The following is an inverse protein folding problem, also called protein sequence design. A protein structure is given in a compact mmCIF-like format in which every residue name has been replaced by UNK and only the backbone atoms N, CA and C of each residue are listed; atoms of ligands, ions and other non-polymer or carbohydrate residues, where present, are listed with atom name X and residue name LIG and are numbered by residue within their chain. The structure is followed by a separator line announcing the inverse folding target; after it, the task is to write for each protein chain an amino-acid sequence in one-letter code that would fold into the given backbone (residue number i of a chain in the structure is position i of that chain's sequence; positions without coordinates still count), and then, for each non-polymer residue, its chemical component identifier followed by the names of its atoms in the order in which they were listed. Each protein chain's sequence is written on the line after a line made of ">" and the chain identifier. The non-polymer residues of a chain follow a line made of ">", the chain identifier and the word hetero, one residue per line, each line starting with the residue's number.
data_IF_230386643668
#
_entry.id   IF_230386643668
#
_cell.length_a   1.000
_cell.length_b   1.000
_cell.length_c   1.000
_cell.angle_alpha   90.00
_cell.angle_beta   90.00
_cell.angle_gamma   90.00
#
_symmetry.space_group_name_H-M   'P 1'
#
loop_
_entity.id
_entity.type
_entity.pdbx_description
1 polymer ?
#
# COMPACT_ATOMS: atom_id res chain seq x y z
N UNK A 1 -16.75 8.62 -2.09
CA UNK A 1 -15.90 8.68 -1.37
C UNK A 1 -14.45 8.72 -2.09
N UNK A 2 -13.84 9.56 -1.59
CA UNK A 2 -12.82 10.32 -2.36
C UNK A 2 -11.36 10.38 -1.08
N UNK A 3 -10.76 8.92 -1.33
CA UNK A 3 -9.41 8.75 -0.57
C UNK A 3 -8.35 9.55 -1.17
N UNK A 4 -7.77 10.41 0.19
CA UNK A 4 -6.23 11.15 -0.53
C UNK A 4 -5.42 9.82 -0.58
N UNK A 5 -4.66 9.94 -1.94
CA UNK A 5 -3.57 8.72 -1.64
C UNK A 5 -2.11 9.31 -1.05
N UNK A 6 -2.05 10.42 -0.77
CA UNK A 6 -1.06 10.83 0.36
C UNK A 6 -1.46 10.18 1.45
N UNK A 7 -2.58 10.06 2.15
CA UNK A 7 -3.33 9.95 3.49
C UNK A 7 -2.68 8.18 3.45
N UNK A 8 -3.45 7.84 2.17
CA UNK A 8 -2.99 6.02 2.46
C UNK A 8 -1.77 5.73 2.90
N UNK A 9 -0.65 6.49 1.71
CA UNK A 9 0.84 5.87 1.92
C UNK A 9 1.15 6.47 3.14
N UNK A 10 0.55 7.98 4.00
CA UNK A 10 1.48 7.91 5.31
C UNK A 10 0.44 7.04 6.54
N UNK A 11 -0.57 6.46 6.19
CA UNK A 11 -1.25 5.57 6.81
C UNK A 11 -0.50 3.89 6.89
N UNK A 12 -0.06 3.87 5.23
CA UNK A 12 0.83 2.19 5.31
C UNK A 12 2.29 2.59 5.77
N UNK A 13 2.60 4.05 6.03
CA UNK A 13 4.11 4.07 6.57
C UNK A 13 3.80 3.40 7.78
N UNK A 14 2.84 3.88 8.25
CA UNK A 14 2.76 4.06 10.04
C UNK A 14 2.21 2.56 10.14
N UNK A 15 1.90 2.35 9.33
CA UNK A 15 1.62 0.26 9.63
C UNK A 15 2.71 -0.49 9.91
N UNK A 16 3.52 -0.21 8.46
CA UNK A 16 4.89 -0.61 8.14
C UNK A 16 5.79 -0.58 9.36
N UNK A 17 6.30 0.40 10.14
CA UNK A 17 6.70 0.60 11.72
C UNK A 17 6.25 0.43 12.73
N UNK A 18 4.74 -0.09 12.91
CA UNK A 18 4.12 -1.13 13.27
C UNK A 18 4.68 -2.43 13.69
N UNK A 19 4.67 -2.64 12.34
CA UNK A 19 4.81 -3.81 11.82
C UNK A 19 6.58 -4.48 12.64
N UNK A 20 7.43 -3.79 11.95
CA UNK A 20 8.86 -3.93 12.28
C UNK A 20 8.94 -3.46 13.82
N UNK A 21 8.42 -2.63 14.48
CA UNK A 21 8.60 -2.80 16.28
C UNK A 21 7.69 -4.30 16.48
N UNK A 22 6.43 -4.52 15.94
CA UNK A 22 5.76 -6.08 16.86
C UNK A 22 7.35 -7.23 16.23
N UNK A 23 7.95 -7.44 15.22
CA UNK A 23 8.75 -7.90 15.35
C UNK A 23 9.80 -8.10 15.86
N UNK A 24 9.99 -7.19 15.88
CA UNK A 24 11.33 -6.87 16.99
C UNK A 24 11.33 -7.09 18.26
N UNK A 25 10.02 -6.61 18.64
CA UNK A 25 9.82 -7.06 20.13
C UNK A 25 9.68 -8.55 20.48
N UNK A 26 9.03 -9.06 19.53
CA UNK A 26 8.77 -10.48 19.67
C UNK A 26 9.91 -10.53 19.29
N UNK A 27 10.92 -10.81 19.15
CA UNK A 27 12.20 -11.74 18.34
C UNK A 27 13.16 -11.03 19.80
N UNK A 28 13.22 -10.24 20.67
CA UNK A 28 13.73 -10.23 21.81
C UNK A 28 12.81 -10.98 23.31
N UNK A 29 11.63 -11.31 23.03
CA UNK A 29 10.98 -11.69 23.94
C UNK A 29 10.55 -13.19 24.00
N UNK A 30 10.91 -13.30 22.19
CA UNK A 30 11.21 -14.81 22.64
C UNK A 30 12.84 -15.77 22.58
N UNK A 31 13.67 -15.10 22.34
CA UNK A 31 14.85 -15.18 23.20
C UNK A 31 15.04 -15.79 24.43
N UNK A 32 14.26 -14.70 25.33
CA UNK A 32 14.01 -14.80 26.90
C UNK A 32 13.12 -16.00 27.08
N UNK A 33 11.76 -15.95 27.06
CA UNK A 33 11.15 -17.24 26.51
C UNK A 33 11.67 -18.84 26.17
N UNK A 34 12.37 -18.63 25.60
CA UNK A 34 13.28 -20.17 24.86
C UNK A 34 14.61 -20.16 26.02
N UNK A 35 14.99 -19.20 26.60
CA UNK A 35 16.03 -19.48 28.22
C UNK A 35 15.25 -20.07 29.26
N UNK A 36 13.96 -19.16 29.45
CA UNK A 36 12.99 -19.83 30.79
C UNK A 36 12.73 -21.50 30.16
N UNK A 37 12.06 -21.91 28.78
CA UNK A 37 11.74 -23.23 28.79
C UNK A 37 13.06 -24.10 28.58
N UNK A 38 14.16 -23.71 28.67
CA UNK A 38 15.48 -24.74 29.03
C UNK A 38 15.72 -25.22 30.19
N UNK A 39 15.31 -24.07 31.06
CA UNK A 39 15.43 -24.23 32.81
C UNK A 39 14.09 -24.77 33.06
N UNK A 40 13.04 -25.61 32.69
CA UNK A 40 12.01 -25.90 32.96
C UNK A 40 12.20 -27.29 32.43
N UNK A 41 12.90 -27.69 31.46
CA UNK A 41 13.43 -29.37 30.96
C UNK A 41 14.66 -29.99 32.16
N UNK A 42 14.70 -29.46 33.01
CA UNK A 42 15.96 -29.96 33.66
C UNK A 42 15.20 -30.98 34.76
N UNK A 43 13.94 -31.30 34.97
CA UNK A 43 13.50 -32.64 35.75
C UNK A 43 12.47 -33.22 35.12
N UNK A 44 12.35 -34.38 35.13
CA UNK A 44 11.64 -35.36 34.24
C UNK A 44 10.45 -35.46 34.88
N UNK A 45 9.86 -35.07 35.89
CA UNK A 45 8.28 -34.71 36.08
C UNK A 45 7.52 -33.27 35.76
N UNK A 46 8.70 -32.60 34.70
CA UNK A 46 7.81 -31.35 34.40
C UNK A 46 8.33 -31.38 32.98
N UNK A 47 8.96 -32.76 32.59
CA UNK A 47 9.21 -32.94 30.74
C UNK A 47 8.07 -32.78 29.71
N UNK A 48 6.55 -33.23 30.05
CA UNK A 48 5.39 -32.34 29.72
C UNK A 48 5.04 -31.31 29.39
N UNK A 49 5.12 -30.66 30.78
CA UNK A 49 5.35 -29.01 30.73
C UNK A 49 6.30 -28.66 29.92
N UNK A 50 7.63 -28.75 30.15
CA UNK A 50 8.63 -28.30 28.89
C UNK A 50 8.06 -28.69 27.49
N UNK A 51 7.92 -29.83 27.00
CA UNK A 51 7.18 -30.14 25.44
C UNK A 51 6.01 -29.18 25.17
N UNK A 52 4.62 -28.93 26.11
CA UNK A 52 3.68 -27.97 26.03
C UNK A 52 4.48 -26.55 25.87
N UNK A 53 5.35 -26.20 26.76
CA UNK A 53 6.15 -24.56 26.53
C UNK A 53 6.32 -24.35 25.60
N UNK A 54 7.45 -25.16 24.65
CA UNK A 54 8.03 -25.54 23.39
C UNK A 54 7.08 -25.27 22.23
N UNK A 55 5.75 -26.26 22.41
CA UNK A 55 4.94 -26.06 20.87
C UNK A 55 3.99 -24.78 21.67
N UNK A 56 4.09 -24.47 22.35
CA UNK A 56 2.83 -23.26 22.68
C UNK A 56 4.13 -22.03 22.34
N UNK A 57 4.98 -22.08 22.24
CA UNK A 57 6.26 -20.91 21.84
C UNK A 57 6.41 -20.49 20.32
N UNK A 58 6.74 -22.01 19.63
CA UNK A 58 6.54 -22.60 18.07
C UNK A 58 5.19 -21.84 17.74
N UNK A 59 3.88 -22.22 18.14
CA UNK A 59 2.71 -21.66 17.30
C UNK A 59 2.66 -19.93 17.90
N UNK A 60 3.53 -19.66 18.53
CA UNK A 60 3.64 -17.87 18.85
C UNK A 60 3.96 -17.42 17.82
N UNK A 61 5.26 -17.95 17.74
CA UNK A 61 5.98 -17.47 16.98
C UNK A 61 5.28 -17.81 15.06
N UNK A 62 4.86 -19.36 14.96
CA UNK A 62 4.22 -18.86 13.58
C UNK A 62 2.86 -17.77 13.64
N UNK A 63 2.42 -17.64 14.64
CA UNK A 63 1.25 -16.71 14.53
C UNK A 63 1.85 -15.36 14.39
N UNK A 64 2.63 -14.77 14.75
CA UNK A 64 3.52 -13.34 15.19
C UNK A 64 3.97 -13.14 13.36
N UNK A 65 5.11 -14.15 13.12
CA UNK A 65 5.31 -13.81 11.30
C UNK A 65 4.20 -13.98 10.66
N UNK A 66 3.23 -14.64 10.34
CA UNK A 66 2.33 -15.01 9.43
C UNK A 66 1.22 -13.62 9.61
N UNK A 67 1.20 -12.73 10.99
CA UNK A 67 0.47 -11.44 11.46
C UNK A 67 1.51 -10.52 10.46
N UNK A 68 2.93 -10.32 11.19
CA UNK A 68 3.63 -9.53 10.59
C UNK A 68 3.25 -9.79 8.40
N UNK A 69 3.65 -10.57 8.03
CA UNK A 69 3.58 -11.12 6.68
C UNK A 69 2.24 -10.67 6.08
N UNK A 70 1.20 -10.47 6.74
CA UNK A 70 -0.33 -10.61 5.99
C UNK A 70 0.19 -9.04 5.92
N UNK A 71 0.08 -8.14 7.47
CA UNK A 71 0.35 -6.95 7.65
C UNK A 71 0.93 -5.88 6.50
N UNK A 72 2.48 -6.92 6.27
CA UNK A 72 3.43 -5.91 5.42
C UNK A 72 2.55 -6.47 3.85
N UNK A 73 1.79 -7.36 3.58
CA UNK A 73 1.34 -7.72 1.99
C UNK A 73 0.36 -6.53 1.73
N UNK A 74 -0.35 -6.17 3.37
CA UNK A 74 -1.61 -5.25 3.27
C UNK A 74 -0.95 -4.31 2.66
N UNK A 75 0.42 -3.48 3.76
CA UNK A 75 0.84 -2.34 3.24
C UNK A 75 1.16 -2.08 1.71
N UNK A 76 1.70 -3.37 1.09
CA UNK A 76 2.10 -2.99 -0.43
C UNK A 76 1.15 -3.04 -1.24
N UNK A 77 -0.13 -3.76 -0.69
CA UNK A 77 -1.19 -3.01 -1.53
C UNK A 77 -1.68 -2.07 -1.57
N UNK A 78 -2.19 -1.51 -0.30
CA UNK A 78 -2.31 -0.09 0.18
C UNK A 78 -1.89 0.85 -0.70
N UNK A 79 -0.42 0.97 -0.86
CA UNK A 79 0.78 1.67 -1.84
C UNK A 79 0.64 2.02 -3.09
N UNK A 80 0.42 0.71 -3.29
CA UNK A 80 0.21 0.46 -5.02
C UNK A 80 -1.25 0.94 -5.52
N UNK A 81 -2.44 0.21 -4.51
CA UNK A 81 -3.57 1.27 -4.85
C UNK A 81 -3.85 2.91 -4.57
N UNK A 82 -3.10 3.24 -4.05
CA UNK A 82 -2.67 4.84 -4.02
C UNK A 82 -1.92 5.30 -5.15
N UNK A 83 -0.63 4.28 -5.45
CA UNK A 83 -0.37 4.24 -6.69
C UNK A 83 -1.17 4.85 -8.02
N UNK A 84 -1.87 3.73 -8.22
CA UNK A 84 -3.07 3.67 -9.25
C UNK A 84 -4.17 4.41 -9.32
N UNK A 85 -4.13 5.19 -8.16
CA UNK A 85 -5.56 6.31 -8.48
C UNK A 85 -4.68 7.61 -8.58
N UNK A 86 -3.55 7.81 -8.39
CA UNK A 86 -2.33 9.06 -8.79
C UNK A 86 -2.55 9.14 -9.74
N UNK A 87 -2.43 8.08 -10.90
CA UNK A 87 -1.40 7.53 -12.16
C UNK A 87 -3.07 8.21 -13.45
N UNK A 88 -4.10 7.31 -12.42
CA UNK A 88 -5.57 7.51 -12.81
C UNK A 88 -6.17 9.03 -13.14
N UNK A 89 -5.49 9.55 -12.01
CA UNK A 89 -6.33 10.90 -11.90
C UNK A 89 -4.88 11.85 -12.66
N UNK A 90 -4.05 12.07 -13.16
CA UNK A 90 -2.43 12.33 -14.04
C UNK A 90 -3.18 12.18 -14.89
N UNK A 91 -3.38 10.62 -15.78
CA UNK A 91 -4.11 10.72 -16.66
C UNK A 91 -5.32 11.43 -16.85
N UNK A 92 -6.46 11.79 -16.13
CA UNK A 92 -7.76 12.13 -16.36
C UNK A 92 -7.10 14.00 -16.60
N UNK A 93 -6.36 15.02 -16.10
CA UNK A 93 -6.03 15.63 -16.05
C UNK A 93 -5.41 16.27 -17.28
N UNK A 94 -4.06 15.15 -17.87
CA UNK A 94 -3.98 15.01 -18.94
C UNK A 94 -4.98 15.15 -20.10
N UNK A 95 -5.58 13.88 -20.37
CA UNK A 95 -6.89 14.38 -21.68
C UNK A 95 -7.55 15.42 -21.00
N UNK A 96 -7.88 16.41 -20.20
CA UNK A 96 -8.76 17.50 -19.85
C UNK A 96 -8.14 18.56 -20.39
N UNK A 97 -6.86 19.04 -20.05
CA UNK A 97 -5.22 19.80 -20.97
C UNK A 97 -5.85 19.79 -22.52
N UNK A 98 -5.29 18.31 -22.61
CA UNK A 98 -5.31 18.26 -24.41
C UNK A 98 -6.59 18.40 -24.90
N UNK A 99 -8.27 18.16 -24.37
CA UNK A 99 -9.01 18.37 -24.61
C UNK A 99 -9.86 20.05 -25.12
N UNK A 100 -9.03 20.99 -23.50
CA UNK A 100 -9.06 22.09 -23.61
C UNK A 100 -8.55 23.05 -24.41
N UNK A 101 -6.89 22.74 -25.31
CA UNK A 101 -6.15 23.09 -26.18
C UNK A 101 -6.26 22.64 -27.49
N UNK A 102 -7.33 21.06 -27.83
CA UNK A 102 -7.70 20.91 -28.99
C UNK A 102 -9.10 22.15 -29.31
N UNK A 103 -10.00 22.67 -28.07
CA UNK A 103 -11.04 23.68 -28.74
C UNK A 103 -10.85 25.09 -29.10
N UNK A 104 -8.98 25.25 -28.23
CA UNK A 104 -8.56 26.56 -29.10
C UNK A 104 -7.76 26.78 -30.29
N UNK A 105 -7.74 25.30 -31.12
CA UNK A 105 -7.88 25.44 -32.98
C UNK A 105 -8.71 25.26 -33.67
N UNK A 106 -10.10 25.17 -33.23
CA UNK A 106 -11.02 25.51 -34.31
C UNK A 106 -11.54 26.24 -34.40
N UNK A 107 -10.98 27.89 -34.21
CA UNK A 107 -11.49 28.99 -34.19
C UNK A 107 -11.12 29.76 -35.38
N UNK A 108 -10.59 28.67 -36.70
CA UNK A 108 -10.84 28.93 -37.56
C UNK A 108 -10.46 28.20 -39.11
N UNK A 109 -12.14 28.33 -39.30
CA UNK A 109 -12.30 27.62 -40.40
C UNK A 109 -12.15 28.99 -41.57
N UNK A 110 -11.39 27.95 -42.40
CA UNK A 110 -11.92 29.20 -43.77
C UNK A 110 -12.84 29.05 -44.44
N UNK A 111 -13.05 30.63 -44.57
CA UNK A 111 -14.41 30.84 -45.90
C UNK A 111 -13.58 31.01 -46.88
N UNK A 112 -13.69 29.78 -47.89
CA UNK A 112 -13.64 30.11 -49.45
C UNK A 112 -15.02 29.77 -50.01
N UNK A 113 -15.31 31.05 -50.19
CA UNK A 113 -16.42 31.18 -51.07
C UNK A 113 -17.52 32.25 -50.99
N UNK A 114 -18.01 33.74 -52.01
CA UNK A 114 -18.21 33.44 -53.14
C UNK A 114 -17.82 34.67 -53.63
N UNK A 115 -16.86 34.87 -55.17
CA UNK A 115 -17.10 35.87 -56.14
C UNK A 115 -18.69 36.31 -56.34
N UNK A 116 -18.43 37.63 -56.53
CA UNK A 116 -20.24 38.23 -57.09
C UNK A 116 -19.90 39.32 -57.76
N UNK A 117 -19.60 39.46 -59.11
CA UNK A 117 -19.89 40.27 -60.10
C UNK A 117 -21.04 41.66 -60.00
N UNK A 118 -20.67 42.70 -59.95
CA UNK A 118 -21.56 43.57 -60.78
C UNK A 118 -22.13 44.78 -60.58
N UNK A 119 -21.62 45.68 -61.45
CA UNK A 119 -22.45 47.04 -62.17
C UNK A 119 -22.53 47.82 -61.16
N UNK A 120 -22.59 49.44 -62.06
CA UNK A 120 -23.33 50.17 -61.76
C UNK A 120 -23.18 51.34 -60.63
N UNK A 121 -22.98 52.77 -60.82
CA UNK A 121 -23.08 53.88 -61.71
C UNK A 121 -22.87 55.48 -61.91
#
# INVERSE_FOLDING_TARGET
>A
MRVDPHRVVELAGRCDEAVQRLVIEWTEASVGLRAAGGHLGEGTAVSGVAQAYAEALDSADEVVWGLAHALEGGVAALIDSARDVSQADEAVAFEIDRAAAGRGRHGGWDEPGHAGEGHGG
#
